data_IF_414367402134
#
_entry.id   IF_414367402134
#
_cell.length_a   1.000
_cell.length_b   1.000
_cell.length_c   1.000
_cell.angle_alpha   90.00
_cell.angle_beta   90.00
_cell.angle_gamma   90.00
#
_symmetry.space_group_name_H-M   'P 1'
#
loop_
_entity.id
_entity.type
_entity.pdbx_description
1 polymer ?
#
# COMPACT_ATOMS: atom_id res chain seq x y z
N UNK A 1 -40.55 -1.67 68.44
CA UNK A 1 -39.95 -0.55 67.22
C UNK A 1 -39.10 -1.92 66.31
N UNK A 2 -39.44 -2.32 65.30
CA UNK A 2 -38.44 -3.48 64.37
C UNK A 2 -37.69 -2.58 63.36
N UNK A 3 -36.59 -2.37 63.08
CA UNK A 3 -36.12 -1.82 62.16
C UNK A 3 -35.86 -2.55 60.76
N UNK A 4 -36.17 -2.46 59.73
CA UNK A 4 -36.19 -3.37 58.42
C UNK A 4 -35.29 -2.53 58.11
N UNK A 5 -33.89 -2.96 57.98
CA UNK A 5 -33.03 -2.53 56.60
C UNK A 5 -33.09 -3.01 55.26
N UNK A 6 -33.65 -2.54 54.53
CA UNK A 6 -33.28 -2.41 52.86
C UNK A 6 -32.02 -2.33 52.53
N UNK A 7 -31.13 -3.18 52.05
CA UNK A 7 -30.15 -3.41 51.33
C UNK A 7 -30.54 -3.44 49.88
N UNK A 8 -30.27 -2.18 49.33
CA UNK A 8 -29.98 -1.81 47.25
C UNK A 8 -28.62 -2.58 47.07
N UNK A 9 -28.58 -4.00 46.46
CA UNK A 9 -27.82 -4.22 45.76
C UNK A 9 -27.65 -3.49 44.48
N UNK A 10 -26.51 -2.76 44.50
CA UNK A 10 -25.93 -2.20 42.80
C UNK A 10 -25.51 -3.24 42.25
N UNK A 11 -25.95 -3.57 40.68
CA UNK A 11 -24.98 -4.45 39.96
C UNK A 11 -24.80 -3.19 38.57
N UNK A 12 -22.80 -2.99 39.43
CA UNK A 12 -22.08 -3.13 38.09
C UNK A 12 -21.88 -3.77 37.03
N UNK A 13 -22.78 -3.24 36.08
CA UNK A 13 -22.48 -3.81 34.82
C UNK A 13 -21.42 -3.19 34.11
N UNK A 14 -20.38 -4.40 34.16
CA UNK A 14 -18.78 -3.91 33.85
C UNK A 14 -19.38 -4.12 31.72
N UNK A 15 -19.40 -3.34 31.33
CA UNK A 15 -19.61 -2.97 29.75
C UNK A 15 -18.38 -3.66 29.02
N UNK A 16 -17.55 -4.75 28.44
CA UNK A 16 -16.67 -4.74 27.69
C UNK A 16 -16.91 -3.91 26.24
N UNK A 17 -15.69 -2.64 26.21
CA UNK A 17 -15.74 -1.81 25.13
C UNK A 17 -14.62 -2.50 24.59
N UNK A 18 -14.97 -3.52 23.76
CA UNK A 18 -14.42 -4.12 22.62
C UNK A 18 -13.97 -3.41 21.63
N UNK A 19 -13.09 -2.93 20.75
CA UNK A 19 -12.71 -2.04 18.86
C UNK A 19 -12.92 -3.28 18.52
N UNK A 20 -13.37 -2.51 17.24
CA UNK A 20 -13.70 -3.48 16.14
C UNK A 20 -12.34 -4.22 15.19
N UNK A 21 -12.46 -5.26 15.15
CA UNK A 21 -11.23 -5.91 14.66
C UNK A 21 -11.02 -5.45 13.04
N UNK A 22 -9.43 -5.31 12.56
CA UNK A 22 -9.34 -4.82 11.44
C UNK A 22 -9.54 -6.72 10.72
N UNK A 23 -10.39 -6.52 9.73
CA UNK A 23 -10.54 -7.99 8.48
C UNK A 23 -9.69 -7.63 7.72
N UNK A 24 -8.77 -8.64 7.32
CA UNK A 24 -8.45 -9.09 5.70
C UNK A 24 -9.20 -9.44 4.77
N UNK A 25 -10.32 -9.63 4.75
CA UNK A 25 -11.54 -9.74 4.16
C UNK A 25 -12.12 -8.63 3.54
N UNK A 26 -11.87 -7.12 3.87
CA UNK A 26 -12.40 -5.93 3.48
C UNK A 26 -10.64 -4.79 3.13
N UNK A 27 -10.89 -5.00 1.90
CA UNK A 27 -9.75 -4.36 1.22
C UNK A 27 -9.71 -3.22 0.54
N UNK A 28 -9.07 -1.84 1.05
CA UNK A 28 -9.35 -1.04 0.60
C UNK A 28 -8.15 -0.35 -0.05
N UNK A 29 -7.69 0.74 -0.62
CA UNK A 29 -6.12 1.03 -1.25
C UNK A 29 -5.83 2.02 0.10
N UNK A 30 -5.12 1.01 0.66
CA UNK A 30 -4.07 1.59 2.08
C UNK A 30 -3.02 3.23 1.94
N UNK A 31 -2.91 3.60 1.00
CA UNK A 31 -3.05 4.29 0.88
C UNK A 31 -3.68 5.84 0.60
N UNK A 32 -5.11 5.81 -0.22
CA UNK A 32 -6.31 5.97 0.03
C UNK A 32 -6.59 6.81 -1.20
N UNK A 33 -7.45 8.18 -1.32
CA UNK A 33 -8.06 8.20 -2.31
C UNK A 33 -8.39 9.83 -2.59
N UNK A 34 -8.43 10.22 -3.61
CA UNK A 34 -8.54 11.44 -4.12
C UNK A 34 -10.11 11.97 -3.99
N UNK A 35 -10.55 12.80 -3.32
CA UNK A 35 -12.11 13.49 -3.06
C UNK A 35 -12.87 13.18 -4.58
N UNK A 36 -12.20 13.37 -5.49
CA UNK A 36 -13.42 13.25 -7.23
C UNK A 36 -13.26 11.92 -7.75
N UNK A 37 -12.31 10.89 -7.09
CA UNK A 37 -11.87 9.61 -7.73
C UNK A 37 -12.76 8.79 -7.64
N UNK A 38 -13.10 7.71 -8.02
CA UNK A 38 -14.00 6.59 -7.82
C UNK A 38 -13.28 5.68 -6.64
N UNK A 39 -14.32 5.53 -5.04
CA UNK A 39 -13.42 4.60 -4.43
C UNK A 39 -14.66 3.72 -4.04
N UNK A 40 -13.14 2.43 -4.39
CA UNK A 40 -14.19 0.86 -3.81
C UNK A 40 -13.57 0.16 -2.84
N UNK A 41 -14.58 -0.11 -1.75
CA UNK A 41 -13.90 -1.55 -0.86
C UNK A 41 -14.16 -2.97 -2.00
N UNK A 42 -13.01 -3.54 -1.99
CA UNK A 42 -13.18 -5.27 -2.21
C UNK A 42 -13.47 -5.64 -1.03
N UNK A 43 -14.50 -6.67 -0.59
CA UNK A 43 -15.25 -7.25 0.22
C UNK A 43 -14.60 -9.18 -0.46
N UNK A 44 -14.00 -9.78 -0.02
CA UNK A 44 -13.55 -10.83 -0.47
C UNK A 44 -13.98 -12.43 0.60
N UNK A 45 -14.24 -13.12 -0.73
CA UNK A 45 -14.63 -14.19 0.27
C UNK A 45 -13.42 -15.85 -0.97
N UNK A 46 -12.51 -15.39 -0.11
CA UNK A 46 -11.83 -16.75 -0.50
C UNK A 46 -12.23 -18.38 -1.06
N UNK A 47 -12.08 -18.74 -2.44
CA UNK A 47 -12.55 -19.98 -2.53
C UNK A 47 -11.70 -20.88 -2.87
N UNK A 48 -10.67 -20.65 -3.72
CA UNK A 48 -9.59 -21.36 -4.46
C UNK A 48 -7.67 -20.43 -4.03
N UNK A 49 -7.21 -21.08 -3.44
CA UNK A 49 -5.48 -20.49 -3.00
C UNK A 49 -5.15 -20.75 -2.16
N UNK A 50 -4.27 -19.73 -1.44
CA UNK A 50 -3.38 -20.19 -0.46
C UNK A 50 -4.31 -20.03 1.22
N UNK A 51 -5.34 -19.30 1.03
CA UNK A 51 -5.88 -19.13 1.98
C UNK A 51 -7.92 -19.32 1.65
N UNK A 52 -8.11 -20.59 0.73
CA UNK A 52 -8.84 -21.06 0.66
C UNK A 52 -9.85 -21.82 1.24
N UNK A 53 -9.21 -22.22 2.88
CA UNK A 53 -9.87 -23.26 3.11
C UNK A 53 -10.63 -22.29 4.77
N UNK A 54 -10.42 -20.97 4.48
CA UNK A 54 -11.19 -19.70 4.88
C UNK A 54 -12.68 -18.98 4.18
N UNK A 55 -13.06 -18.47 4.86
CA UNK A 55 -14.29 -18.03 4.23
C UNK A 55 -14.96 -16.71 5.09
N UNK A 56 -15.11 -15.64 4.38
CA UNK A 56 -15.73 -14.96 5.13
C UNK A 56 -17.26 -14.14 4.30
N UNK A 57 -18.42 -14.03 5.04
CA UNK A 57 -19.82 -13.47 4.41
C UNK A 57 -19.88 -12.48 4.57
N UNK A 58 -20.31 -11.26 3.58
CA UNK A 58 -20.35 -9.98 3.65
C UNK A 58 -21.75 -10.22 4.51
N UNK A 59 -21.44 -8.80 5.37
CA UNK A 59 -23.37 -8.27 6.12
C UNK A 59 -23.87 -7.76 4.89
N UNK A 60 -25.29 -7.41 5.17
CA UNK A 60 -25.63 -6.63 4.65
C UNK A 60 -25.04 -5.27 3.93
N UNK A 61 -24.92 -4.51 5.11
CA UNK A 61 -24.75 -2.89 4.87
C UNK A 61 -23.82 -2.99 5.28
N UNK A 62 -22.55 -1.91 5.02
CA UNK A 62 -21.17 -1.76 5.11
C UNK A 62 -21.75 0.27 5.39
N UNK A 63 -20.68 0.33 6.39
CA UNK A 63 -20.41 2.38 6.87
C UNK A 63 -19.41 2.55 6.51
N UNK A 64 -18.91 4.30 5.75
CA UNK A 64 -17.41 4.73 6.00
C UNK A 64 -18.21 5.39 7.30
N UNK A 65 -16.71 5.53 8.32
CA UNK A 65 -16.66 5.68 9.61
C UNK A 65 -15.77 6.90 9.60
N UNK A 66 -15.60 7.99 9.58
CA UNK A 66 -14.62 9.12 9.84
C UNK A 66 -14.05 8.43 11.59
N UNK A 67 -12.66 7.91 11.03
CA UNK A 67 -11.52 7.14 12.02
C UNK A 67 -11.50 8.24 13.47
N UNK A 68 -11.85 9.86 13.20
CA UNK A 68 -11.21 10.85 14.70
C UNK A 68 -12.84 11.27 14.91
N UNK A 69 -13.85 10.62 14.98
CA UNK A 69 -15.23 11.72 15.16
C UNK A 69 -15.54 10.33 15.50
N UNK A 70 -15.55 9.10 14.84
CA UNK A 70 -16.38 7.92 14.88
C UNK A 70 -17.73 7.74 14.45
N UNK A 71 -17.97 8.93 13.41
CA UNK A 71 -19.00 9.46 12.33
C UNK A 71 -19.28 8.21 11.41
N UNK A 72 -20.49 7.70 11.07
CA UNK A 72 -20.90 6.79 10.19
C UNK A 72 -21.36 8.20 8.53
N UNK A 73 -20.36 8.29 8.43
CA UNK A 73 -20.73 9.51 7.22
C UNK A 73 -21.01 8.93 5.64
N UNK A 74 -21.48 7.58 5.53
CA UNK A 74 -21.97 6.98 4.08
C UNK A 74 -22.22 5.64 4.89
N UNK A 75 -23.19 4.94 4.29
CA UNK A 75 -23.72 3.74 4.48
C UNK A 75 -24.55 2.81 3.15
N UNK A 76 -23.80 1.81 2.91
CA UNK A 76 -24.77 1.15 2.01
C UNK A 76 -24.63 -0.25 2.25
N UNK A 77 -25.35 -0.78 0.88
CA UNK A 77 -25.24 -2.40 0.72
C UNK A 77 -23.95 -2.49 -0.34
N UNK A 78 -23.10 -3.64 0.01
CA UNK A 78 -22.32 -3.95 -1.05
C UNK A 78 -22.83 -4.84 -2.17
N UNK A 79 -22.33 -4.16 -3.46
CA UNK A 79 -22.91 -5.31 -4.78
C UNK A 79 -22.07 -6.57 -5.03
N UNK A 80 -22.44 -7.51 -5.22
CA UNK A 80 -22.05 -8.26 -5.46
C UNK A 80 -21.11 -8.48 -7.33
N UNK A 81 -20.43 -8.62 -7.19
CA UNK A 81 -19.32 -9.08 -8.35
C UNK A 81 -19.93 -9.97 -9.06
N UNK A 82 -19.98 -9.75 -10.61
CA UNK A 82 -19.76 -10.69 -11.22
C UNK A 82 -20.53 -12.07 -11.17
N UNK A 83 -22.06 -11.88 -11.30
CA UNK A 83 -22.86 -12.85 -9.97
C UNK A 83 -22.48 -13.49 -8.78
N UNK A 84 -21.23 -13.52 -8.08
CA UNK A 84 -20.90 -14.72 -7.26
C UNK A 84 -19.85 -15.28 -8.07
N UNK A 85 -19.36 -14.90 -9.05
CA UNK A 85 -18.78 -16.28 -9.78
C UNK A 85 -17.23 -15.49 -8.79
N UNK A 86 -16.50 -16.97 -8.74
CA UNK A 86 -15.22 -16.79 -8.38
C UNK A 86 -14.23 -16.17 -9.25
N UNK A 87 -13.89 -15.25 -8.82
CA UNK A 87 -12.86 -14.23 -9.67
C UNK A 87 -11.77 -15.41 -10.45
N UNK A 88 -11.08 -15.75 -11.53
CA UNK A 88 -10.23 -16.70 -11.68
C UNK A 88 -8.33 -16.19 -11.54
N UNK A 89 -8.42 -14.65 -11.07
CA UNK A 89 -6.99 -14.23 -11.05
C UNK A 89 -6.83 -14.48 -9.56
N UNK A 90 -7.96 -14.15 -8.81
CA UNK A 90 -7.42 -14.22 -7.42
C UNK A 90 -7.73 -14.92 -6.35
N UNK A 91 -8.90 -16.35 -7.08
CA UNK A 91 -9.12 -17.33 -6.25
C UNK A 91 -10.61 -17.08 -5.28
N UNK A 92 -10.91 -15.77 -5.20
CA UNK A 92 -12.09 -15.18 -4.39
C UNK A 92 -13.62 -15.02 -4.88
N UNK A 93 -14.59 -15.41 -4.17
CA UNK A 93 -15.55 -14.15 -4.58
C UNK A 93 -15.99 -12.90 -3.97
N UNK A 94 -16.09 -12.04 -5.03
CA UNK A 94 -16.18 -10.58 -4.23
C UNK A 94 -17.32 -9.77 -4.44
N UNK A 95 -17.30 -8.64 -3.74
CA UNK A 95 -18.39 -7.88 -3.44
C UNK A 95 -17.56 -6.47 -3.21
N UNK A 96 -18.26 -5.68 -4.41
CA UNK A 96 -18.01 -4.28 -4.06
C UNK A 96 -18.77 -3.18 -3.07
N UNK A 97 -18.41 -2.92 -2.76
CA UNK A 97 -18.59 -1.35 -1.55
C UNK A 97 -18.43 -0.27 -2.07
N UNK A 98 -19.12 0.43 -3.32
CA UNK A 98 -18.69 1.70 -3.11
C UNK A 98 -19.49 3.23 -3.13
N UNK A 99 -18.12 3.59 -2.30
CA UNK A 99 -18.60 4.64 -1.52
C UNK A 99 -17.82 6.39 -2.24
N UNK A 100 -17.78 6.11 -3.47
CA UNK A 100 -17.50 7.16 -4.73
C UNK A 100 -17.65 8.64 -3.62
N UNK A 101 -19.15 8.74 -3.24
CA UNK A 101 -19.97 9.86 -2.86
C UNK A 101 -19.39 10.61 -1.44
N UNK A 102 -18.41 9.76 -0.29
CA UNK A 102 -17.78 10.39 0.58
C UNK A 102 -16.13 10.91 -0.33
N UNK A 103 -16.52 12.58 0.11
CA UNK A 103 -15.31 13.54 -0.82
C UNK A 103 -14.77 14.36 0.57
N UNK A 104 -15.23 14.47 1.33
CA UNK A 104 -14.82 15.17 2.55
C UNK A 104 -13.39 14.53 2.88
N UNK A 105 -12.24 15.52 2.82
CA UNK A 105 -10.76 15.10 3.37
C UNK A 105 -10.98 14.66 4.57
N UNK A 106 -10.25 13.30 5.57
CA UNK A 106 -9.96 12.94 6.41
C UNK A 106 -9.38 11.37 6.35
N UNK A 107 -9.73 10.85 7.74
CA UNK A 107 -8.97 9.62 7.67
C UNK A 107 -10.44 8.74 8.02
N UNK A 108 -10.74 8.02 7.14
CA UNK A 108 -11.84 6.46 7.27
C UNK A 108 -11.40 5.03 7.06
N UNK A 109 -12.29 4.80 7.83
CA UNK A 109 -12.38 2.95 7.43
C UNK A 109 -13.64 2.58 7.23
N UNK A 110 -13.79 1.43 6.49
CA UNK A 110 -15.13 0.86 6.21
C UNK A 110 -15.50 -0.31 6.87
N UNK A 111 -16.69 -0.31 7.39
CA UNK A 111 -16.98 -1.42 8.55
C UNK A 111 -17.90 -1.83 8.26
N UNK A 112 -17.92 -3.39 8.27
CA UNK A 112 -18.87 -4.29 8.21
C UNK A 112 -19.85 -4.21 9.37
N UNK A 113 -20.94 -3.81 9.02
CA UNK A 113 -22.21 -3.24 10.73
C UNK A 113 -22.89 -4.29 11.41
N UNK A 114 -22.35 -5.35 10.35
CA UNK A 114 -23.32 -6.88 10.89
C UNK A 114 -22.01 -8.14 11.46
N UNK A 115 -21.21 -7.96 10.98
CA UNK A 115 -19.89 -8.65 11.58
C UNK A 115 -19.24 -7.85 12.42
N UNK A 116 -19.04 -6.89 12.34
CA UNK A 116 -18.79 -5.46 13.14
C UNK A 116 -17.25 -5.83 13.00
N UNK A 117 -16.49 -5.93 11.98
CA UNK A 117 -15.18 -5.90 11.64
C UNK A 117 -15.04 -4.77 10.41
N UNK A 118 -13.72 -4.41 10.25
CA UNK A 118 -13.49 -3.59 9.41
C UNK A 118 -12.09 -3.26 8.85
N UNK A 119 -12.27 -2.35 7.89
CA UNK A 119 -10.93 -2.31 7.20
C UNK A 119 -9.63 -1.60 8.06
N UNK A 120 -8.38 -1.98 7.55
CA UNK A 120 -7.13 -0.52 8.14
C UNK A 120 -7.57 1.06 7.71
N UNK A 121 -7.13 1.66 7.89
CA UNK A 121 -7.30 3.27 8.17
C UNK A 121 -7.29 3.86 6.42
N UNK A 122 -7.61 4.14 5.81
CA UNK A 122 -7.14 5.35 4.89
C UNK A 122 -7.52 7.01 4.88
N UNK A 123 -6.64 7.84 3.90
CA UNK A 123 -6.71 8.95 3.64
C UNK A 123 -7.91 8.88 2.77
N UNK A 124 -8.80 9.95 2.42
CA UNK A 124 -9.14 10.91 1.63
C UNK A 124 -8.43 12.56 1.63
N UNK A 125 -7.67 12.56 0.45
CA UNK A 125 -7.03 13.81 0.07
C UNK A 125 -7.01 14.56 -1.20
N UNK A 126 -6.80 15.19 -1.18
CA UNK A 126 -6.32 16.34 -2.77
C UNK A 126 -4.71 16.06 -3.11
N UNK A 127 -3.97 15.50 -2.14
CA UNK A 127 -2.57 15.61 -2.09
C UNK A 127 -2.05 14.12 -2.06
N UNK A 128 -3.41 12.89 -1.74
CA UNK A 128 -2.83 11.98 -0.63
C UNK A 128 -1.54 10.75 -1.75
N UNK A 129 -1.45 11.53 -2.99
CA UNK A 129 -0.78 10.85 -4.24
C UNK A 129 0.96 11.66 -4.11
N UNK A 130 0.98 12.56 -3.72
CA UNK A 130 2.42 13.06 -3.52
C UNK A 130 3.64 12.83 -2.74
N UNK A 131 3.33 12.41 -1.89
CA UNK A 131 4.45 11.47 -1.00
C UNK A 131 4.81 9.93 -1.75
N UNK A 132 3.34 9.45 -1.25
CA UNK A 132 3.74 7.77 -2.55
C UNK A 132 4.60 8.36 -3.84
N UNK A 133 4.34 9.26 -4.78
CA UNK A 133 5.10 9.97 -5.97
C UNK A 133 6.74 10.51 -5.26
N UNK A 134 6.92 10.78 -4.57
CA UNK A 134 8.00 11.16 -3.90
C UNK A 134 9.06 9.68 -3.40
N UNK A 135 8.47 9.01 -2.97
CA UNK A 135 9.32 8.05 -2.49
C UNK A 135 9.48 7.03 -3.53
N UNK A 136 8.06 6.90 -4.50
CA UNK A 136 8.83 5.62 -5.76
C UNK A 136 9.86 6.64 -6.67
N UNK A 137 9.89 7.69 -6.69
CA UNK A 137 10.63 8.79 -7.37
C UNK A 137 12.44 8.49 -6.53
N UNK A 138 11.87 8.62 -5.29
CA UNK A 138 13.46 8.47 -4.44
C UNK A 138 13.96 6.70 -4.55
N UNK A 139 12.76 5.99 -5.17
CA UNK A 139 13.95 4.41 -5.71
C UNK A 139 15.07 4.91 -6.64
N UNK A 140 14.82 5.94 -7.40
CA UNK A 140 15.88 6.05 -8.70
C UNK A 140 17.17 7.01 -7.21
N UNK A 141 16.90 7.28 -6.58
CA UNK A 141 18.08 7.93 -5.68
C UNK A 141 18.89 6.88 -5.58
N UNK A 142 18.26 6.07 -4.43
CA UNK A 142 19.07 4.63 -3.57
C UNK A 142 19.73 3.58 -5.18
N UNK A 143 19.28 3.76 -6.21
CA UNK A 143 19.26 2.67 -7.31
C UNK A 143 20.56 3.55 -7.97
N UNK A 144 21.26 4.74 -7.52
CA UNK A 144 22.34 4.82 -8.37
C UNK A 144 23.90 4.25 -7.94
N UNK A 145 24.68 3.43 -8.96
CA UNK A 145 25.66 3.18 -9.16
C UNK A 145 26.59 3.98 -9.34
N UNK A 146 27.88 4.13 -8.50
CA UNK A 146 29.23 4.84 -8.19
C UNK A 146 28.50 6.34 -7.61
N UNK A 147 27.71 6.54 -6.75
CA UNK A 147 27.35 7.76 -6.45
C UNK A 147 27.18 7.34 -4.76
N UNK A 148 27.70 8.24 -3.76
CA UNK A 148 27.77 7.77 -2.16
C UNK A 148 26.17 8.06 -1.69
N UNK A 149 25.34 7.27 -1.14
CA UNK A 149 24.15 7.34 -0.49
C UNK A 149 24.43 8.47 0.39
N UNK A 150 24.74 9.24 0.58
CA UNK A 150 24.59 10.07 1.80
C UNK A 150 23.47 10.03 3.15
N UNK A 151 24.28 9.65 4.41
CA UNK A 151 23.11 10.04 5.08
C UNK A 151 22.35 11.21 5.06
N UNK A 152 22.46 12.17 5.04
CA UNK A 152 21.28 13.66 4.97
C UNK A 152 20.21 13.30 3.85
N UNK A 153 20.23 12.34 2.76
CA UNK A 153 19.61 12.29 1.86
C UNK A 153 19.12 10.98 1.89
N UNK A 154 19.50 10.10 2.65
CA UNK A 154 19.19 8.40 2.27
C UNK A 154 18.68 7.92 3.74
N UNK A 155 19.12 8.89 4.83
CA UNK A 155 18.67 8.41 6.10
C UNK A 155 19.63 7.29 6.48
N UNK A 156 20.07 7.05 8.02
CA UNK A 156 21.36 6.29 8.48
C UNK A 156 21.47 4.74 8.13
N UNK A 157 20.06 4.12 8.28
CA UNK A 157 19.84 2.95 8.25
C UNK A 157 19.80 2.63 6.75
N UNK A 158 20.29 3.78 5.74
CA UNK A 158 20.57 3.64 4.30
C UNK A 158 21.26 4.18 3.34
N UNK A 159 22.47 4.98 4.30
CA UNK A 159 23.50 5.09 3.78
C UNK A 159 24.91 4.55 3.62
N UNK A 160 25.01 4.42 1.89
CA UNK A 160 26.26 3.71 1.93
C UNK A 160 26.93 4.52 0.99
N UNK A 161 28.46 4.02 0.64
CA UNK A 161 29.42 4.67 -0.01
C UNK A 161 28.98 4.49 -1.72
N UNK A 162 30.15 5.23 -2.68
CA UNK A 162 30.05 4.75 -3.74
C UNK A 162 30.37 3.28 -4.62
N UNK A 163 29.63 2.65 -4.50
CA UNK A 163 29.63 1.08 -5.49
C UNK A 163 30.21 1.20 -6.83
N UNK A 164 31.11 0.22 -7.25
CA UNK A 164 31.88 0.16 -8.26
C UNK A 164 32.72 0.72 -9.19
N UNK A 165 33.58 1.26 -8.15
CA UNK A 165 34.53 2.02 -8.09
C UNK A 165 35.93 1.52 -8.06
N UNK A 166 36.63 0.37 -7.82
CA UNK A 166 37.62 -0.39 -7.94
C UNK A 166 37.93 -0.54 -8.91
N UNK A 167 39.40 -0.81 -9.05
CA UNK A 167 39.85 -1.62 -9.79
C UNK A 167 39.47 -2.41 -11.52
N UNK A 168 39.71 -1.99 -12.68
CA UNK A 168 38.44 -2.70 -13.78
C UNK A 168 37.28 -2.60 -13.28
N UNK A 169 36.64 -1.72 -12.46
CA UNK A 169 34.97 -1.90 -12.50
C UNK A 169 34.79 -0.92 -13.43
N UNK A 170 33.64 0.30 -13.05
CA UNK A 170 32.55 0.59 -13.86
C UNK A 170 33.60 2.01 -14.58
N UNK A 171 34.69 2.67 -13.66
CA UNK A 171 36.13 3.93 -14.02
C UNK A 171 36.54 2.70 -15.29
N UNK A 172 36.41 1.92 -15.67
CA UNK A 172 37.61 0.91 -16.29
C UNK A 172 37.19 -0.15 -16.69
N UNK A 173 36.25 -0.39 -17.27
CA UNK A 173 35.05 -1.75 -17.62
C UNK A 173 35.93 -2.08 -19.19
N UNK A 174 36.02 -2.71 -19.59
CA UNK A 174 36.85 -3.66 -20.44
C UNK A 174 35.95 -4.63 -21.24
N UNK A 175 35.99 -4.88 -22.28
CA UNK A 175 35.22 -5.25 -23.45
C UNK A 175 34.61 -7.13 -22.52
N UNK A 176 33.96 -7.77 -22.19
CA UNK A 176 33.70 -9.21 -21.99
C UNK A 176 34.17 -10.12 -23.21
N UNK A 177 34.90 -9.84 -24.24
CA UNK A 177 35.07 -10.23 -25.47
C UNK A 177 36.56 -10.24 -25.89
N UNK A 178 37.11 -9.42 -24.80
CA UNK A 178 38.68 -9.52 -24.93
C UNK A 178 39.09 -8.27 -23.04
N UNK A 179 39.03 -9.43 -22.63
CA UNK A 179 39.14 -8.84 -21.14
C UNK A 179 40.03 -8.35 -20.59
N UNK A 180 41.51 -8.49 -21.27
CA UNK A 180 42.93 -8.76 -20.81
C UNK A 180 43.22 -7.28 -21.45
N UNK A 181 42.46 -6.95 -22.73
CA UNK A 181 43.23 -6.03 -23.35
C UNK A 181 42.94 -4.45 -23.16
N UNK A 182 43.63 -3.50 -22.32
CA UNK A 182 43.50 -2.19 -22.01
C UNK A 182 42.80 -1.41 -22.89
N UNK A 183 43.36 -1.26 -24.43
CA UNK A 183 42.93 -0.14 -25.43
C UNK A 183 41.47 -0.87 -25.82
N UNK A 184 40.41 -1.69 -24.85
CA UNK A 184 38.74 -1.58 -24.94
C UNK A 184 38.18 -1.25 -23.75
N UNK A 185 39.18 -0.27 -22.74
CA UNK A 185 38.76 0.20 -21.38
C UNK A 185 37.73 1.35 -21.65
N UNK A 186 36.86 1.43 -20.76
CA UNK A 186 35.54 2.69 -20.81
C UNK A 186 34.97 2.74 -19.54
N UNK A 187 35.33 4.08 -19.69
CA UNK A 187 34.28 4.63 -18.12
C UNK A 187 33.00 4.53 -18.64
N UNK A 188 32.26 3.92 -17.71
CA UNK A 188 30.90 3.08 -17.81
C UNK A 188 30.12 3.78 -16.28
N UNK A 189 30.94 4.68 -15.45
CA UNK A 189 30.03 5.03 -14.28
C UNK A 189 28.71 5.68 -14.54
N UNK A 190 27.76 5.71 -12.79
CA UNK A 190 26.42 6.35 -13.16
C UNK A 190 25.60 5.23 -13.87
N UNK A 191 24.57 5.68 -13.56
CA UNK A 191 22.99 5.17 -13.97
C UNK A 191 22.38 4.37 -12.56
N UNK A 192 21.52 3.54 -13.20
CA UNK A 192 20.79 2.91 -12.00
C UNK A 192 20.81 1.39 -12.16
N UNK A 193 21.01 0.98 -10.63
CA UNK A 193 20.61 -0.92 -10.81
C UNK A 193 19.48 -0.91 -10.93
N UNK A 194 19.04 -1.92 -12.17
CA UNK A 194 17.99 -2.16 -12.58
C UNK A 194 16.98 -3.13 -11.87
N UNK A 195 17.42 -3.66 -10.81
CA UNK A 195 16.43 -4.53 -9.62
C UNK A 195 17.31 -4.50 -8.32
N UNK A 196 16.76 -5.93 -7.76
CA UNK A 196 17.44 -6.29 -6.78
C UNK A 196 19.22 -6.64 -7.19
N UNK A 197 19.82 -6.61 -8.21
CA UNK A 197 20.97 -7.06 -8.62
C UNK A 197 22.08 -5.83 -8.64
N UNK A 198 22.91 -5.65 -8.63
CA UNK A 198 23.77 -4.50 -8.91
C UNK A 198 24.42 -4.37 -11.12
N UNK A 199 23.37 -4.82 -11.89
CA UNK A 199 23.98 -4.90 -13.00
C UNK A 199 22.88 -3.44 -13.78
N UNK A 200 23.68 -3.42 -14.74
CA UNK A 200 22.78 -2.05 -15.79
C UNK A 200 22.57 -2.35 -16.88
N UNK A 201 21.40 -2.68 -16.96
CA UNK A 201 20.67 -2.94 -18.84
C UNK A 201 20.11 -1.51 -19.63
N UNK A 202 20.98 -1.51 -20.70
CA UNK A 202 20.55 -0.13 -21.15
C UNK A 202 19.14 -0.14 -22.12
N UNK A 203 19.02 -1.65 -22.65
CA UNK A 203 17.48 -1.82 -22.78
C UNK A 203 16.49 -1.60 -22.03
N UNK A 204 16.54 -1.95 -20.76
CA UNK A 204 15.41 -1.90 -20.07
C UNK A 204 15.63 -0.46 -19.25
N UNK A 205 16.64 0.31 -19.16
CA UNK A 205 17.10 1.42 -18.61
C UNK A 205 16.18 2.49 -19.52
N UNK A 206 16.52 2.38 -20.66
CA UNK A 206 15.71 3.17 -22.23
C UNK A 206 14.46 3.51 -21.40
N UNK A 207 14.14 2.30 -21.38
CA UNK A 207 12.24 2.40 -21.16
C UNK A 207 11.98 3.50 -20.77
N UNK A 208 12.38 2.81 -19.19
CA UNK A 208 11.84 3.75 -17.46
C UNK A 208 12.27 5.29 -18.24
N UNK A 209 13.36 5.61 -18.69
CA UNK A 209 13.68 7.05 -18.85
C UNK A 209 12.84 7.82 -20.17
N UNK A 210 12.41 6.90 -20.91
CA UNK A 210 11.60 7.45 -21.86
C UNK A 210 9.83 7.70 -21.12
N UNK A 211 9.53 6.70 -20.18
CA UNK A 211 8.04 7.01 -19.45
C UNK A 211 8.31 8.01 -18.79
N UNK A 212 9.42 8.08 -17.80
CA UNK A 212 9.88 9.62 -16.92
C UNK A 212 9.95 11.11 -17.80
N UNK A 213 10.47 10.73 -18.96
CA UNK A 213 10.56 12.07 -19.93
C UNK A 213 8.85 12.20 -19.97
N UNK A 214 7.93 11.46 -20.52
CA UNK A 214 6.99 11.60 -21.07
C UNK A 214 5.96 12.28 -19.71
N UNK A 215 5.96 11.73 -18.52
CA UNK A 215 5.71 11.72 -17.97
C UNK A 215 5.65 13.29 -16.85
N UNK A 216 6.95 13.91 -17.16
CA UNK A 216 7.23 15.05 -16.78
C UNK A 216 6.93 16.13 -17.57
N UNK A 217 6.81 16.01 -19.35
CA UNK A 217 6.19 16.56 -20.07
C UNK A 217 4.16 16.93 -20.11
N UNK A 218 3.77 15.99 -19.28
CA UNK A 218 2.15 15.97 -19.28
C UNK A 218 2.09 16.93 -17.95
#
# INVERSE_FOLDING_TARGET
>A
MKNTILFTCFFLLSSSISGQDNSRYITVDQFGYLPDSRKVAVIRDPQTGFDGDESFRPGTYYAVVNASTGEKVFRAPCAEWNNGATDPSSGDRAWHFDFTQVDAPGTYFVLDEEQNVRSCEFIIAYNIFNEVLKQAMRTFFYQRAGFPKEAQYAGEAWADGASHLGPQQDSACRSFFDRDNPETEKDVRGGWYDAGDYNKYTSWTAGYVVELMKAYLE
#
